data_IF_556342947110
#
_entry.id   IF_556342947110
#
_cell.length_a   1.000
_cell.length_b   1.000
_cell.length_c   1.000
_cell.angle_alpha   90.00
_cell.angle_beta   90.00
_cell.angle_gamma   90.00
#
_symmetry.space_group_name_H-M   'P 1'
#
loop_
_entity.id
_entity.type
_entity.pdbx_description
1 polymer ?
#
# COMPACT_ATOMS: atom_id res chain seq x y z
N UNK A 1 10.42 30.58 -69.26
CA UNK A 1 10.54 29.51 -68.33
C UNK A 1 10.23 29.93 -66.80
N UNK A 2 8.82 29.36 -66.34
CA UNK A 2 8.60 29.67 -64.71
C UNK A 2 9.11 28.93 -64.00
N UNK A 3 9.18 28.95 -62.48
CA UNK A 3 8.69 29.04 -61.73
C UNK A 3 8.47 29.45 -60.78
N UNK A 4 7.70 29.81 -59.35
CA UNK A 4 6.22 29.35 -59.06
C UNK A 4 5.71 30.04 -58.03
N UNK A 5 4.21 30.01 -57.46
CA UNK A 5 3.85 30.42 -56.67
C UNK A 5 4.01 29.70 -54.83
N UNK A 6 3.97 30.20 -53.76
CA UNK A 6 4.11 29.28 -52.56
C UNK A 6 2.53 29.57 -52.00
N UNK A 7 1.97 28.44 -52.39
CA UNK A 7 0.54 28.76 -51.70
C UNK A 7 1.10 28.29 -50.04
N UNK A 8 0.52 28.84 -49.42
CA UNK A 8 0.28 28.51 -47.90
C UNK A 8 -0.65 27.45 -47.92
N UNK A 9 -0.24 26.28 -47.80
CA UNK A 9 -0.77 25.11 -47.40
C UNK A 9 -1.23 24.90 -45.74
N UNK A 10 -2.52 25.04 -45.63
CA UNK A 10 -3.21 24.47 -43.89
C UNK A 10 -1.76 23.38 -43.58
N UNK A 11 -1.21 24.01 -42.21
CA UNK A 11 -1.08 22.99 -41.40
C UNK A 11 -2.22 22.60 -40.13
N UNK A 12 -2.48 21.70 -40.41
CA UNK A 12 -3.82 21.44 -39.27
C UNK A 12 -2.59 20.78 -37.95
N UNK A 13 -3.51 21.96 -36.97
CA UNK A 13 -2.70 21.54 -35.52
C UNK A 13 -2.42 20.45 -35.22
N UNK A 14 -1.29 19.86 -35.13
CA UNK A 14 -0.55 18.41 -34.62
C UNK A 14 -1.59 18.66 -32.94
N UNK A 15 -2.71 18.00 -32.62
CA UNK A 15 -3.25 17.48 -31.37
C UNK A 15 -2.05 16.88 -30.52
N UNK A 16 -1.95 17.13 -29.09
CA UNK A 16 -1.12 16.67 -28.67
C UNK A 16 -1.70 15.14 -28.19
N UNK A 17 -0.60 14.25 -28.59
CA UNK A 17 -1.31 12.55 -28.43
C UNK A 17 -1.49 12.68 -26.75
N UNK A 18 -2.79 12.69 -26.05
CA UNK A 18 -2.32 12.20 -24.67
C UNK A 18 -1.50 11.22 -24.87
N UNK A 19 -1.17 11.49 -23.24
CA UNK A 19 0.33 10.49 -22.50
C UNK A 19 -0.74 9.34 -22.35
N UNK A 20 -0.83 8.76 -23.11
CA UNK A 20 -1.09 7.19 -22.19
C UNK A 20 0.03 6.99 -21.37
N UNK A 21 -0.22 6.97 -20.18
CA UNK A 21 0.52 6.66 -18.72
C UNK A 21 0.34 5.09 -18.79
N UNK A 22 1.46 4.58 -19.56
CA UNK A 22 1.91 3.16 -19.22
C UNK A 22 2.29 3.16 -18.45
N UNK A 23 1.52 3.24 -17.23
CA UNK A 23 1.82 2.39 -15.75
C UNK A 23 1.98 0.97 -16.11
N UNK A 24 2.92 0.31 -15.28
CA UNK A 24 3.33 -0.96 -15.55
C UNK A 24 2.47 -1.65 -14.75
N UNK A 25 1.33 -2.43 -15.48
CA UNK A 25 0.49 -3.07 -14.78
C UNK A 25 0.91 -4.46 -14.00
N UNK A 26 2.26 -4.48 -14.08
CA UNK A 26 2.98 -5.47 -13.47
C UNK A 26 3.41 -4.96 -11.62
N UNK A 27 2.96 -5.71 -10.88
CA UNK A 27 2.98 -5.39 -9.14
C UNK A 27 4.74 -4.68 -9.02
N UNK A 28 4.97 -3.64 -8.22
CA UNK A 28 6.18 -3.44 -7.77
C UNK A 28 7.09 -4.33 -7.16
N UNK A 29 6.15 -5.49 -6.69
CA UNK A 29 6.99 -6.36 -5.03
C UNK A 29 5.67 -7.46 -5.56
N UNK A 30 6.58 -8.54 -5.28
CA UNK A 30 6.28 -10.25 -5.55
C UNK A 30 5.06 -10.40 -4.32
N UNK A 31 3.84 -11.14 -4.79
CA UNK A 31 2.70 -10.85 -3.77
C UNK A 31 2.28 -9.31 -3.42
N UNK A 32 2.40 -8.34 -3.70
CA UNK A 32 1.50 -7.01 -3.70
C UNK A 32 -0.11 -7.80 -4.46
N UNK A 33 -0.94 -7.01 -3.49
CA UNK A 33 -1.99 -6.58 -4.04
C UNK A 33 -2.50 -5.09 -4.36
N UNK A 34 -3.25 -4.81 -5.30
CA UNK A 34 -3.81 -3.56 -5.73
C UNK A 34 -4.99 -3.11 -4.92
N UNK A 35 -5.24 -1.91 -4.11
CA UNK A 35 -5.84 -1.19 -3.46
C UNK A 35 -7.02 -0.86 -4.70
N UNK A 36 -7.99 -0.70 -3.86
CA UNK A 36 -9.46 -0.07 -5.00
C UNK A 36 -9.15 1.13 -6.22
N UNK A 37 -8.12 1.92 -5.52
CA UNK A 37 -7.64 3.21 -5.41
C UNK A 37 -6.26 3.12 -6.95
N UNK A 38 -6.31 1.55 -6.92
CA UNK A 38 -5.08 1.26 -7.94
C UNK A 38 -3.60 0.90 -7.45
N UNK A 39 -3.49 1.38 -5.93
CA UNK A 39 -2.14 1.67 -6.05
C UNK A 39 -1.76 -0.02 -4.93
N UNK A 40 -0.45 0.14 -4.89
CA UNK A 40 0.43 -1.39 -4.73
C UNK A 40 0.31 -1.23 -3.29
N UNK A 41 0.11 -2.47 -2.45
CA UNK A 41 0.92 -2.65 -1.15
C UNK A 41 0.99 -4.28 -1.20
N UNK A 42 1.98 -4.33 -0.51
CA UNK A 42 2.77 -5.54 -0.68
C UNK A 42 2.19 -5.81 1.00
N UNK A 43 1.68 -7.00 1.65
CA UNK A 43 1.27 -7.28 3.14
C UNK A 43 2.26 -8.92 3.11
N UNK A 44 2.92 -8.83 4.25
CA UNK A 44 3.80 -10.05 5.02
C UNK A 44 3.70 -10.28 6.28
N UNK A 45 3.67 -11.59 6.73
CA UNK A 45 4.09 -11.52 7.92
C UNK A 45 6.04 -11.88 7.89
N UNK A 46 6.48 -11.30 8.82
CA UNK A 46 8.47 -12.06 9.40
C UNK A 46 8.52 -13.05 10.05
N UNK A 47 7.25 -13.59 10.34
CA UNK A 47 8.38 -15.57 10.71
C UNK A 47 8.83 -16.26 9.07
N UNK A 48 8.29 -15.51 7.81
CA UNK A 48 9.04 -16.20 7.13
C UNK A 48 9.91 -15.13 6.25
N UNK A 49 10.33 -16.36 5.38
CA UNK A 49 11.36 -15.13 4.90
C UNK A 49 10.61 -14.35 4.28
N UNK A 50 11.43 -13.32 3.34
CA UNK A 50 10.74 -12.06 2.63
C UNK A 50 10.79 -12.90 1.33
N UNK A 51 9.47 -12.57 0.36
CA UNK A 51 9.23 -12.87 -0.27
C UNK A 51 10.85 -12.50 -1.65
N UNK A 52 10.79 -13.38 -2.44
CA UNK A 52 12.08 -13.08 -3.58
C UNK A 52 11.18 -11.51 -4.63
N UNK A 53 12.65 -11.00 -5.28
CA UNK A 53 11.91 -10.04 -5.90
C UNK A 53 12.82 -8.93 -5.81
N UNK A 54 12.36 -7.98 -5.82
CA UNK A 54 13.29 -6.56 -5.67
C UNK A 54 12.32 -5.95 -4.07
N UNK A 55 13.43 -4.93 -3.43
CA UNK A 55 13.32 -5.13 -1.90
C UNK A 55 11.95 -3.65 -2.09
N UNK A 56 11.41 -2.94 -0.97
CA UNK A 56 10.87 -2.30 -0.28
C UNK A 56 11.36 -1.05 -0.93
N UNK A 57 10.95 0.12 -1.31
CA UNK A 57 11.22 1.74 -1.01
C UNK A 57 11.15 2.23 0.45
N UNK A 58 9.88 1.67 0.56
CA UNK A 58 9.40 1.70 2.12
C UNK A 58 8.87 0.56 3.00
N UNK A 59 8.82 -0.06 4.43
CA UNK A 59 8.28 -0.89 5.06
C UNK A 59 7.38 -0.07 6.23
N UNK A 60 6.42 -0.40 6.96
CA UNK A 60 5.89 -0.15 7.75
C UNK A 60 5.81 -1.41 8.56
N UNK A 61 5.80 -1.53 9.94
CA UNK A 61 6.17 -2.80 10.78
C UNK A 61 5.65 -2.98 11.99
N UNK A 62 4.63 -3.80 12.34
CA UNK A 62 3.58 -3.91 13.12
C UNK A 62 4.11 -4.85 14.56
N UNK A 63 4.76 -4.70 15.84
CA UNK A 63 5.48 -5.62 16.65
C UNK A 63 5.52 -4.98 17.83
N UNK A 64 6.19 -5.70 18.71
CA UNK A 64 6.80 -5.42 20.13
C UNK A 64 8.34 -4.97 19.97
N UNK A 65 8.77 -4.68 20.77
CA UNK A 65 10.03 -4.37 20.70
C UNK A 65 11.23 -5.45 20.64
N UNK A 66 10.76 -6.75 20.88
CA UNK A 66 11.24 -7.50 20.81
C UNK A 66 11.62 -7.99 19.35
N UNK A 67 10.37 -7.98 18.27
CA UNK A 67 9.82 -8.30 16.85
C UNK A 67 11.19 -7.50 16.63
N UNK A 68 11.18 -6.29 16.57
CA UNK A 68 12.02 -5.11 16.32
C UNK A 68 13.28 -5.23 16.40
N UNK A 69 13.68 -5.87 17.67
CA UNK A 69 15.28 -5.88 18.08
C UNK A 69 15.64 -7.40 16.98
N UNK A 70 14.74 -8.46 16.36
CA UNK A 70 14.83 -9.51 15.75
C UNK A 70 15.13 -9.32 14.33
N UNK A 71 14.39 -8.38 14.18
CA UNK A 71 13.95 -8.33 12.52
C UNK A 71 14.70 -7.15 11.97
N UNK A 72 15.01 -5.76 12.69
CA UNK A 72 15.81 -4.38 12.52
C UNK A 72 16.96 -4.49 11.60
N UNK A 73 17.62 -4.99 11.79
CA UNK A 73 18.89 -5.61 10.96
C UNK A 73 18.64 -6.29 10.11
N UNK A 74 17.76 -6.64 9.25
CA UNK A 74 17.49 -7.74 8.28
C UNK A 74 16.55 -6.62 7.40
N UNK A 75 16.24 -5.66 7.71
CA UNK A 75 15.33 -4.65 6.99
C UNK A 75 16.30 -3.46 6.75
N UNK A 76 17.11 -3.45 4.99
CA UNK A 76 17.77 -2.52 4.61
C UNK A 76 17.00 -1.24 4.23
N UNK A 77 16.10 -0.93 3.52
CA UNK A 77 15.33 -0.17 3.21
C UNK A 77 14.81 0.46 4.56
N UNK A 78 14.47 2.02 4.05
CA UNK A 78 13.56 2.82 4.82
C UNK A 78 12.80 2.33 5.66
N UNK A 79 12.09 2.15 6.91
CA UNK A 79 11.21 1.51 7.84
C UNK A 79 10.42 2.12 8.88
N UNK A 80 9.46 2.30 9.50
CA UNK A 80 8.94 2.74 10.55
C UNK A 80 8.27 1.27 11.04
N UNK A 81 8.50 1.91 12.66
CA UNK A 81 7.90 0.50 13.44
C UNK A 81 6.68 1.58 14.33
N UNK A 82 5.41 0.46 14.26
CA UNK A 82 4.32 0.45 15.02
C UNK A 82 4.08 -0.26 16.06
N UNK A 83 4.11 -0.02 17.80
CA UNK A 83 4.03 -1.00 18.68
C UNK A 83 2.82 -1.28 18.89
N UNK A 84 2.88 -2.46 18.32
CA UNK A 84 1.39 -3.21 18.12
C UNK A 84 1.42 -4.30 18.85
N UNK A 85 0.47 -4.37 20.34
CA UNK A 85 0.86 -5.72 20.81
C UNK A 85 -0.01 -6.85 20.27
N UNK A 86 0.42 -8.03 20.32
CA UNK A 86 -0.33 -9.51 19.82
C UNK A 86 -1.77 -9.05 19.69
N UNK A 87 -2.61 -9.72 18.84
CA UNK A 87 -4.25 -9.71 18.70
C UNK A 87 -4.72 -8.20 19.73
N UNK A 88 -3.87 -7.21 19.76
CA UNK A 88 -4.32 -6.25 20.09
C UNK A 88 -4.47 -4.83 19.02
N UNK A 89 -4.69 -3.61 19.64
CA UNK A 89 -4.45 -1.95 19.09
C UNK A 89 -3.13 -1.66 18.86
N UNK A 90 -2.73 -0.76 18.21
CA UNK A 90 -1.53 -0.20 18.47
C UNK A 90 -1.47 0.94 20.13
N UNK A 91 -0.81 0.84 20.42
CA UNK A 91 -0.50 1.64 21.55
C UNK A 91 -0.99 3.15 21.55
N UNK A 92 -0.28 3.64 20.61
CA UNK A 92 -0.28 5.08 19.97
C UNK A 92 -1.68 5.15 18.83
N UNK A 93 -2.54 6.09 18.97
CA UNK A 93 -3.72 5.77 17.87
C UNK A 93 -3.07 6.48 17.02
N UNK A 94 -3.07 8.03 17.49
CA UNK A 94 -2.45 8.72 16.31
C UNK A 94 -1.40 8.78 15.35
N UNK A 95 -0.52 8.29 15.79
CA UNK A 95 0.99 7.91 15.27
C UNK A 95 0.69 6.51 14.50
N UNK A 96 -0.02 5.60 15.26
CA UNK A 96 -0.55 4.58 14.06
C UNK A 96 -1.43 4.70 12.66
N UNK A 97 -2.16 5.95 12.86
CA UNK A 97 -3.11 6.65 12.04
C UNK A 97 -2.29 6.95 11.11
N UNK A 98 -1.14 8.22 11.49
CA UNK A 98 -0.92 8.99 10.56
C UNK A 98 0.66 8.46 9.72
N UNK A 99 1.08 7.09 10.09
CA UNK A 99 1.99 5.88 9.63
C UNK A 99 1.50 5.53 8.35
N UNK A 100 -0.28 4.92 8.85
CA UNK A 100 -1.12 4.33 8.13
C UNK A 100 -1.10 4.98 6.75
N UNK A 101 -1.50 6.14 7.23
CA UNK A 101 -1.75 7.36 5.65
C UNK A 101 -0.62 7.68 5.38
N UNK A 102 0.68 8.04 5.66
CA UNK A 102 1.68 8.23 4.75
C UNK A 102 2.33 6.92 3.85
N UNK A 103 1.51 5.63 4.30
CA UNK A 103 2.07 4.12 3.83
C UNK A 103 1.11 4.23 2.55
N UNK A 104 0.09 5.17 2.54
CA UNK A 104 -0.76 4.85 1.91
C UNK A 104 -0.50 6.34 0.17
N UNK A 105 0.04 7.21 1.18
CA UNK A 105 0.27 8.60 -0.02
C UNK A 105 1.75 7.50 -0.99
N UNK A 106 3.04 7.09 0.18
CA UNK A 106 3.85 6.43 -0.98
C UNK A 106 3.25 5.86 -1.69
N UNK A 107 2.22 4.79 -1.28
CA UNK A 107 1.98 4.17 -2.65
C UNK A 107 1.57 4.05 -3.93
N UNK A 108 0.36 5.70 -3.32
CA UNK A 108 -0.10 6.29 -4.50
C UNK A 108 0.86 7.10 -5.22
N UNK A 109 2.10 8.09 -4.78
CA UNK A 109 3.30 8.02 -5.81
C UNK A 109 3.99 6.54 -6.31
N UNK A 110 3.60 5.94 -6.55
CA UNK A 110 4.26 4.58 -7.27
C UNK A 110 5.55 3.76 -6.02
N UNK A 111 5.69 4.14 -5.06
CA UNK A 111 6.73 3.61 -3.92
C UNK A 111 6.45 2.42 -4.06
N UNK A 112 7.49 1.24 -3.97
CA UNK A 112 7.38 -0.02 -3.56
C UNK A 112 6.97 0.07 -2.12
N UNK A 113 5.77 -0.18 -1.60
CA UNK A 113 5.84 -0.24 -0.05
C UNK A 113 4.89 -1.60 0.57
N UNK A 114 5.60 -2.13 1.76
CA UNK A 114 5.70 -3.02 2.28
C UNK A 114 4.46 -2.81 3.90
N UNK A 115 3.83 -3.96 4.14
CA UNK A 115 2.96 -3.82 5.80
C UNK A 115 3.11 -5.07 6.21
N UNK A 116 4.09 -5.24 7.44
CA UNK A 116 4.18 -6.54 7.93
C UNK A 116 4.38 -6.86 9.55
N UNK A 117 3.27 -7.47 10.09
CA UNK A 117 3.48 -8.00 11.04
C UNK A 117 4.51 -9.46 11.56
N UNK A 118 4.43 -10.11 12.61
CA UNK A 118 5.14 -11.15 12.84
C UNK A 118 4.58 -12.41 11.98
N UNK A 119 2.89 -12.80 12.41
CA UNK A 119 2.11 -13.84 11.19
C UNK A 119 1.56 -13.09 10.22
N UNK A 120 1.80 -11.84 9.90
CA UNK A 120 1.08 -11.55 8.68
C UNK A 120 -0.40 -11.54 8.23
N UNK A 121 -1.00 -11.90 9.43
CA UNK A 121 -2.45 -11.93 9.42
C UNK A 121 -3.53 -10.62 10.06
N UNK A 122 -3.22 -10.58 11.51
CA UNK A 122 -4.69 -10.12 12.09
C UNK A 122 -4.11 -8.76 12.08
N UNK A 123 -2.51 -8.01 12.64
CA UNK A 123 -2.18 -6.82 12.40
C UNK A 123 -1.99 -6.23 10.73
N UNK A 124 -1.36 -6.70 10.22
CA UNK A 124 -1.42 -7.15 8.84
C UNK A 124 -2.30 -6.74 8.11
N UNK A 125 -3.42 -7.15 8.32
CA UNK A 125 -4.83 -7.61 7.43
C UNK A 125 -5.78 -6.18 8.07
N UNK A 126 -5.56 -5.72 8.99
CA UNK A 126 -5.99 -4.44 9.74
C UNK A 126 -5.51 -3.29 9.31
N UNK A 127 -4.14 -3.38 8.73
CA UNK A 127 -3.67 -1.89 8.34
C UNK A 127 -3.88 -1.73 6.56
N UNK A 128 -3.86 -3.43 5.81
CA UNK A 128 -4.74 -3.46 4.75
C UNK A 128 -6.26 -3.20 4.74
N UNK A 129 -6.67 -3.15 5.11
CA UNK A 129 -8.13 -2.98 5.74
C UNK A 129 -8.73 -1.36 5.50
N UNK A 130 -7.28 -0.52 6.83
CA UNK A 130 -7.85 1.05 6.40
C UNK A 130 -7.06 1.58 5.26
N UNK A 131 -6.18 1.11 4.64
CA UNK A 131 -5.85 1.35 3.29
C UNK A 131 -6.90 1.30 2.47
N UNK A 132 -7.42 0.38 2.73
CA UNK A 132 -8.97 -0.14 1.60
C UNK A 132 -9.71 1.33 2.06
N UNK A 133 -9.91 1.48 2.79
CA UNK A 133 -11.33 2.11 3.50
C UNK A 133 -10.11 3.89 2.99
N UNK A 134 -9.17 4.19 2.66
CA UNK A 134 -8.63 5.30 2.11
C UNK A 134 -8.64 5.23 0.75
N UNK A 135 -8.84 4.55 -0.24
CA UNK A 135 -9.19 3.99 -1.13
C UNK A 135 -10.18 3.72 -1.42
N UNK A 136 -11.41 4.22 -0.59
CA UNK A 136 -12.75 4.82 -0.80
C UNK A 136 -13.67 3.37 -0.64
N UNK A 137 -13.10 2.26 -0.34
CA UNK A 137 -14.47 1.12 0.24
C UNK A 137 -14.77 1.63 1.77
N UNK A 138 -16.08 1.15 2.28
CA UNK A 138 -16.49 1.66 3.26
C UNK A 138 -16.29 0.52 4.30
N UNK A 139 -15.98 0.85 5.72
CA UNK A 139 -15.25 -0.21 6.70
C UNK A 139 -15.29 -1.41 7.00
N UNK A 140 -16.97 -1.94 6.66
CA UNK A 140 -16.83 -3.03 6.49
C UNK A 140 -16.80 -3.95 5.37
N UNK A 141 -16.71 -3.12 4.22
CA UNK A 141 -16.04 -4.18 2.73
C UNK A 141 -14.51 -3.70 3.01
N UNK A 142 -14.30 -3.02 3.23
CA UNK A 142 -12.65 -3.10 3.33
C UNK A 142 -12.17 -4.05 4.02
N UNK A 143 -12.88 -4.59 5.36
CA UNK A 143 -12.43 -5.98 6.09
C UNK A 143 -12.72 -7.48 5.24
N UNK A 144 -13.59 -7.08 4.56
CA UNK A 144 -13.95 -8.26 3.38
C UNK A 144 -12.70 -8.64 2.62
N UNK A 145 -12.99 -7.29 1.86
CA UNK A 145 -11.52 -7.18 0.45
C UNK A 145 -10.35 -7.43 1.30
N UNK A 146 -9.36 -7.19 2.24
CA UNK A 146 -8.34 -7.86 2.62
C UNK A 146 -8.73 -8.94 3.26
N UNK A 147 -9.66 -9.45 3.38
CA UNK A 147 -9.67 -11.01 3.64
C UNK A 147 -9.55 -11.87 2.23
N UNK A 148 -10.29 -11.27 1.20
CA UNK A 148 -10.73 -11.70 -0.15
C UNK A 148 -8.86 -11.62 -0.94
N UNK A 149 -8.42 -10.46 -0.47
CA UNK A 149 -6.94 -10.37 -1.35
C UNK A 149 -5.72 -10.54 -0.38
N UNK A 150 -5.70 -10.68 0.90
CA UNK A 150 -4.65 -11.36 1.50
C UNK A 150 -4.55 -12.22 2.16
N UNK A 151 -5.48 -12.46 2.95
CA UNK A 151 -5.89 -13.50 4.04
C UNK A 151 -7.09 -13.82 4.65
N UNK A 152 -8.02 -15.02 4.13
CA UNK A 152 -9.13 -15.36 4.85
C UNK A 152 -9.61 -15.14 6.47
N UNK A 153 -8.40 -14.59 7.01
CA UNK A 153 -8.40 -14.85 8.45
C UNK A 153 -8.21 -12.93 8.89
N UNK A 154 -7.66 -12.60 7.79
CA UNK A 154 -7.63 -10.83 7.78
C UNK A 154 -7.94 -9.88 9.13
N UNK A 155 -7.86 -9.41 9.87
CA UNK A 155 -8.29 -8.57 10.96
C UNK A 155 -9.22 -9.74 11.81
N UNK A 156 -8.23 -10.11 12.81
CA UNK A 156 -8.70 -11.51 13.27
C UNK A 156 -10.06 -10.78 14.45
N UNK A 157 -9.50 -9.73 15.43
CA UNK A 157 -10.43 -9.73 16.48
C UNK A 157 -11.69 -8.54 16.17
N UNK A 158 -12.49 -8.78 17.10
CA UNK A 158 -13.58 -7.85 16.96
C UNK A 158 -13.30 -6.06 17.48
N UNK A 159 -12.14 -5.77 17.89
CA UNK A 159 -11.32 -4.83 18.02
C UNK A 159 -10.79 -4.16 16.92
N UNK A 160 -9.99 -5.07 16.11
CA UNK A 160 -9.13 -4.62 15.04
C UNK A 160 -10.32 -4.23 14.01
N UNK A 161 -11.12 -4.74 14.21
CA UNK A 161 -12.47 -4.20 13.21
C UNK A 161 -13.25 -3.01 13.39
N UNK A 162 -13.38 -2.86 14.84
CA UNK A 162 -13.70 -1.51 15.66
C UNK A 162 -12.65 -0.55 15.30
N UNK A 163 -11.06 -0.83 15.44
CA UNK A 163 -10.33 0.38 14.69
C UNK A 163 -10.46 0.35 13.49
N UNK A 164 -10.51 -0.27 12.15
CA UNK A 164 -10.70 0.01 11.36
C UNK A 164 -12.30 1.05 11.30
N UNK A 165 -12.81 0.81 11.52
CA UNK A 165 -14.17 1.78 11.50
C UNK A 165 -13.68 3.16 12.13
N UNK A 166 -13.25 3.33 13.33
CA UNK A 166 -12.38 4.59 13.92
C UNK A 166 -11.49 5.03 13.00
N UNK A 167 -10.38 4.38 12.36
CA UNK A 167 -9.76 5.04 11.46
C UNK A 167 -10.36 5.86 10.15
N UNK A 168 -11.79 4.59 9.50
CA UNK A 168 -12.30 5.86 8.63
C UNK A 168 -12.97 6.98 9.02
N UNK A 169 -13.31 7.18 9.75
CA UNK A 169 -14.12 8.12 10.18
C UNK A 169 -13.03 9.08 10.40
N UNK A 170 -11.61 9.53 10.25
CA UNK A 170 -10.74 10.45 10.99
C UNK A 170 -10.40 11.05 9.41
#
# INVERSE_FOLDING_TARGET
MPPGGVRWERNPARTPAAATDNHPMTAPLAGAIRLPDGAWVRGRGLRGPAPGGPDPHFGLYLGSARLRRRCDAALPWPAEWIRWPDFLLPTDWDEAARAIADLHERARSGQAVEVACHGGVGRTGTVLACLATRAGLPPRQAVAWAREHHHRRAVETPWQRRWVAWFAAR
#
